data_IF_196344862499
#
_entry.id   IF_196344862499
#
_cell.length_a   1.000
_cell.length_b   1.000
_cell.length_c   1.000
_cell.angle_alpha   90.00
_cell.angle_beta   90.00
_cell.angle_gamma   90.00
#
_symmetry.space_group_name_H-M   'P 1'
#
loop_
_entity.id
_entity.type
_entity.pdbx_description
1 polymer ?
#
# COMPACT_ATOMS: atom_id res chain seq x y z
N UNK A 1 -17.82 -45.38 10.09
CA UNK A 1 -16.68 -44.72 9.26
C UNK A 1 -16.39 -43.92 7.89
N UNK A 2 -16.93 -44.94 6.70
CA UNK A 2 -17.01 -43.85 5.76
C UNK A 2 -17.13 -42.58 5.55
N UNK A 3 -18.08 -42.56 6.63
CA UNK A 3 -19.03 -41.30 6.88
C UNK A 3 -18.25 -40.52 7.28
N UNK A 4 -17.26 -40.68 8.10
CA UNK A 4 -16.50 -39.72 9.10
C UNK A 4 -15.62 -38.94 8.09
N UNK A 5 -15.15 -40.23 7.17
CA UNK A 5 -13.79 -40.09 6.35
C UNK A 5 -14.19 -38.83 5.67
N UNK A 6 -15.13 -38.91 5.19
CA UNK A 6 -16.23 -38.08 3.84
C UNK A 6 -16.61 -36.82 4.39
N UNK A 7 -16.52 -36.52 5.46
CA UNK A 7 -16.89 -35.19 6.26
C UNK A 7 -15.33 -34.35 6.28
N UNK A 8 -14.69 -35.52 6.98
CA UNK A 8 -13.31 -34.49 7.03
C UNK A 8 -12.80 -34.05 5.77
N UNK A 9 -12.60 -35.03 4.56
CA UNK A 9 -11.95 -34.48 2.90
C UNK A 9 -12.71 -33.14 2.50
N UNK A 10 -14.39 -33.39 3.14
CA UNK A 10 -14.82 -31.87 2.83
C UNK A 10 -14.80 -31.39 3.48
N UNK A 11 -14.35 -31.21 4.88
CA UNK A 11 -13.80 -30.44 5.54
C UNK A 11 -12.53 -29.85 5.25
N UNK A 12 -11.61 -30.45 4.54
CA UNK A 12 -10.69 -29.96 4.04
C UNK A 12 -10.54 -28.76 2.88
N UNK A 13 -11.60 -29.50 2.03
CA UNK A 13 -11.64 -28.80 0.96
C UNK A 13 -12.83 -27.30 0.88
N UNK A 14 -13.66 -27.44 2.08
CA UNK A 14 -14.31 -26.26 2.43
C UNK A 14 -13.28 -25.33 3.09
N UNK A 15 -12.04 -26.12 4.20
CA UNK A 15 -11.60 -24.85 4.93
C UNK A 15 -9.98 -24.50 3.87
N UNK A 16 -9.74 -25.01 2.67
CA UNK A 16 -9.01 -24.62 1.97
C UNK A 16 -9.62 -23.32 1.28
N UNK A 17 -10.49 -23.91 0.63
CA UNK A 17 -11.30 -22.84 -0.36
C UNK A 17 -11.38 -20.94 0.77
N UNK A 18 -11.94 -21.65 2.12
CA UNK A 18 -12.26 -20.24 2.97
C UNK A 18 -10.96 -19.59 3.11
N UNK A 19 -9.59 -20.08 3.58
CA UNK A 19 -8.24 -19.72 3.32
C UNK A 19 -8.03 -19.30 1.88
N UNK A 20 -8.56 -19.52 1.12
CA UNK A 20 -7.95 -18.55 -0.51
C UNK A 20 -8.67 -17.48 -0.15
N UNK A 21 -10.06 -17.51 0.04
CA UNK A 21 -11.32 -16.59 0.08
C UNK A 21 -10.29 -15.30 0.66
N UNK A 22 -10.10 -15.54 2.24
CA UNK A 22 -10.01 -15.21 3.49
C UNK A 22 -8.37 -13.90 2.99
N UNK A 23 -7.30 -14.92 2.01
CA UNK A 23 -6.37 -14.82 1.75
C UNK A 23 -6.21 -13.49 0.91
N UNK A 24 -7.27 -13.84 -0.22
CA UNK A 24 -7.01 -12.73 -1.38
C UNK A 24 -8.25 -11.55 -0.85
N UNK A 25 -8.40 -11.84 -0.02
CA UNK A 25 -9.23 -10.50 0.93
C UNK A 25 -8.09 -9.70 1.55
N UNK A 26 -7.33 -10.37 2.26
CA UNK A 26 -6.37 -9.43 3.03
C UNK A 26 -5.06 -9.14 2.50
N UNK A 27 -4.53 -9.99 0.95
CA UNK A 27 -3.85 -9.69 -0.02
C UNK A 27 -4.65 -8.25 -0.72
N UNK A 28 -5.83 -7.91 -1.21
CA UNK A 28 -6.58 -6.91 -1.71
C UNK A 28 -6.11 -5.92 -0.38
N UNK A 29 -6.46 -5.90 0.88
CA UNK A 29 -5.96 -5.09 1.74
C UNK A 29 -4.84 -4.24 1.90
N UNK A 30 -4.02 -5.21 1.76
CA UNK A 30 -2.30 -4.79 1.65
C UNK A 30 -1.82 -4.31 0.72
N UNK A 31 -2.34 -4.36 -0.60
CA UNK A 31 -1.92 -3.83 -2.06
C UNK A 31 -2.69 -2.38 -2.00
N UNK A 32 -4.07 -2.33 -1.29
CA UNK A 32 -4.84 -0.81 -1.15
C UNK A 32 -4.26 0.14 0.07
N UNK A 33 -3.74 -0.82 1.02
CA UNK A 33 -2.85 0.24 1.91
C UNK A 33 -1.02 0.57 1.27
N UNK A 34 -0.86 0.07 0.30
CA UNK A 34 0.44 0.88 -0.11
C UNK A 34 -0.02 1.49 -1.49
N UNK A 35 -1.18 1.40 -2.23
CA UNK A 35 -1.96 2.01 -2.74
C UNK A 35 -1.98 3.47 -2.15
N UNK A 36 -2.75 3.05 -1.03
CA UNK A 36 -2.94 4.68 -0.70
C UNK A 36 -1.62 5.27 -0.25
N UNK A 37 -0.87 4.76 0.78
CA UNK A 37 0.32 5.18 1.02
C UNK A 37 1.08 5.97 -0.22
N UNK A 38 1.12 5.72 -1.57
CA UNK A 38 1.70 6.32 -2.32
C UNK A 38 1.17 7.19 -2.74
N UNK A 39 -0.17 6.91 -2.99
CA UNK A 39 -1.30 8.83 -3.56
C UNK A 39 -1.33 9.51 -2.37
N UNK A 40 -0.85 9.44 -1.26
CA UNK A 40 -1.37 10.21 -0.11
C UNK A 40 -0.26 10.90 0.08
N UNK A 41 1.26 10.29 0.32
CA UNK A 41 2.54 10.92 -0.44
C UNK A 41 2.45 11.72 -1.52
N UNK A 42 1.38 11.79 -2.66
CA UNK A 42 1.93 12.26 -3.72
C UNK A 42 0.61 13.48 -3.37
N UNK A 43 -0.47 12.92 -2.71
CA UNK A 43 -1.18 14.42 -1.87
C UNK A 43 -0.38 15.39 -1.42
N UNK A 44 0.22 14.99 -0.30
CA UNK A 44 1.35 15.75 0.88
C UNK A 44 2.32 16.57 -0.15
N UNK A 45 2.97 16.17 -1.16
CA UNK A 45 3.93 16.77 -1.75
C UNK A 45 3.30 18.16 -2.26
N UNK A 46 1.87 17.85 -2.69
CA UNK A 46 1.51 19.15 -3.50
C UNK A 46 0.89 19.75 -2.43
N UNK A 47 0.31 19.32 -1.24
CA UNK A 47 0.04 19.96 0.24
C UNK A 47 1.44 21.28 0.22
N UNK A 48 2.50 20.50 0.55
CA UNK A 48 3.71 21.20 0.81
C UNK A 48 4.14 22.23 -0.16
N UNK A 49 3.98 22.05 -1.70
CA UNK A 49 4.55 23.09 -2.38
C UNK A 49 3.31 24.32 -2.71
N UNK A 50 2.20 23.99 -2.44
CA UNK A 50 1.15 24.84 -2.22
C UNK A 50 1.28 25.76 -1.41
N UNK A 51 1.36 25.04 -0.28
CA UNK A 51 1.35 26.14 1.24
C UNK A 51 2.40 26.76 1.03
N UNK A 52 3.90 26.96 0.24
CA UNK A 52 4.94 27.16 0.06
C UNK A 52 5.37 26.87 1.54
N UNK A 53 5.21 25.92 1.85
CA UNK A 53 6.51 25.30 3.12
C UNK A 53 7.50 24.94 2.74
N UNK A 54 7.28 24.01 1.38
CA UNK A 54 8.72 23.91 0.63
C UNK A 54 8.69 24.11 -0.38
N UNK A 55 9.50 24.33 -1.24
CA UNK A 55 9.70 24.32 -2.68
C UNK A 55 9.65 23.25 -3.30
N UNK A 56 8.75 22.97 -3.56
CA UNK A 56 8.64 21.70 -4.06
C UNK A 56 8.96 21.18 -5.57
N UNK A 57 9.26 21.74 -6.32
CA UNK A 57 9.53 21.91 -7.93
C UNK A 57 9.00 20.11 -8.54
N UNK A 58 7.70 19.51 -8.98
CA UNK A 58 7.80 18.79 -9.68
C UNK A 58 9.07 17.92 -10.35
N UNK A 59 9.67 16.97 -10.07
CA UNK A 59 10.37 16.39 -11.01
C UNK A 59 10.08 14.89 -10.98
N UNK A 60 10.94 14.17 -12.17
CA UNK A 60 10.41 12.97 -12.51
C UNK A 60 11.35 12.14 -11.38
N UNK A 61 12.60 12.52 -10.67
CA UNK A 61 12.56 11.88 -9.49
C UNK A 61 12.08 11.80 -8.53
N UNK A 62 11.11 12.83 -7.94
CA UNK A 62 10.67 13.38 -6.98
C UNK A 62 9.16 11.84 -7.25
N UNK A 63 8.49 12.10 -8.21
CA UNK A 63 7.43 10.79 -8.24
C UNK A 63 8.21 9.37 -8.31
N UNK A 64 9.33 9.21 -9.01
CA UNK A 64 9.45 7.69 -8.35
C UNK A 64 9.65 8.10 -6.82
N UNK A 65 10.32 8.76 -6.62
CA UNK A 65 10.77 8.35 -4.89
C UNK A 65 9.25 8.41 -4.02
N UNK A 66 8.46 9.36 -4.43
CA UNK A 66 6.87 8.80 -3.71
C UNK A 66 6.54 7.88 -4.07
N UNK A 67 6.41 7.46 -5.18
CA UNK A 67 5.79 6.07 -5.89
C UNK A 67 6.49 4.69 -5.23
N UNK A 68 7.77 4.89 -4.63
CA UNK A 68 8.44 3.65 -4.33
C UNK A 68 8.28 3.88 -2.57
N UNK A 69 7.98 4.73 -1.89
CA UNK A 69 8.22 5.19 -0.67
C UNK A 69 6.74 6.05 0.02
N UNK A 70 5.46 6.60 -0.94
CA UNK A 70 4.60 7.50 -0.33
C UNK A 70 5.02 8.14 0.58
N UNK A 71 4.11 8.96 1.78
CA UNK A 71 4.28 9.48 2.48
C UNK A 71 5.94 9.50 3.18
N UNK A 72 5.98 8.37 3.62
CA UNK A 72 8.17 8.55 4.24
C UNK A 72 9.08 9.07 2.83
N UNK A 73 8.77 8.90 1.96
CA UNK A 73 9.53 9.48 0.94
C UNK A 73 9.21 10.83 0.18
N UNK A 74 8.03 11.51 0.59
CA UNK A 74 7.51 12.60 0.96
C UNK A 74 8.27 13.94 1.68
N UNK A 75 7.87 12.95 2.99
CA UNK A 75 9.11 13.77 3.95
C UNK A 75 10.21 13.95 3.52
N UNK A 76 11.05 12.79 3.19
CA UNK A 76 12.57 12.99 3.26
C UNK A 76 12.39 14.13 1.93
N UNK A 77 11.75 13.88 0.86
CA UNK A 77 12.05 15.00 -0.42
C UNK A 77 11.69 16.50 0.14
N UNK A 78 10.65 16.58 1.08
CA UNK A 78 10.26 18.20 1.67
C UNK A 78 11.32 18.48 2.43
N UNK A 79 12.47 17.41 3.36
CA UNK A 79 13.32 18.24 4.35
C UNK A 79 15.22 18.24 2.93
N UNK A 80 14.98 17.16 2.19
CA UNK A 80 16.11 17.85 1.32
C UNK A 80 15.86 19.37 0.24
N UNK A 81 15.02 19.70 0.04
CA UNK A 81 14.48 20.36 -1.11
C UNK A 81 14.27 21.79 -0.07
N UNK A 82 14.30 21.75 1.34
CA UNK A 82 14.21 22.62 2.65
C UNK A 82 15.48 23.16 2.85
N UNK A 83 16.82 22.16 2.58
CA UNK A 83 18.01 22.41 2.69
C UNK A 83 19.29 23.01 2.14
N UNK A 84 18.24 22.31 0.55
CA UNK A 84 19.57 22.86 -0.77
C UNK A 84 19.11 23.65 -1.81
#
# INVERSE_FOLDING_TARGET
>A
MIHSIFNSVMGFGITGILVAIIGFWLFGRFVKGIITNIVLGGVLYLFLDWFHICKMNWSAMDGIIVALAGIPGTIILAIAHSLF
#
